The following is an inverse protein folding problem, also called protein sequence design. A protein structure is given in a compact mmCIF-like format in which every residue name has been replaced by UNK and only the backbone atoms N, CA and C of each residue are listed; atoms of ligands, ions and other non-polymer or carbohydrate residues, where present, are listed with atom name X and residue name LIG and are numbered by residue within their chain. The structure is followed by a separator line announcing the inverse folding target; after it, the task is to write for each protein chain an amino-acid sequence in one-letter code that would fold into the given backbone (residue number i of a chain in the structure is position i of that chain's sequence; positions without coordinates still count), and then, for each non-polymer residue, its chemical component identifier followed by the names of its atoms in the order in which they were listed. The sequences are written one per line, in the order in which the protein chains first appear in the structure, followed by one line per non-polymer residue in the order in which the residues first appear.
data_IF_206799701634
#
_entry.id   IF_206799701634
#
_cell.length_a   1.000
_cell.length_b   1.000
_cell.length_c   1.000
_cell.angle_alpha   90.00
_cell.angle_beta   90.00
_cell.angle_gamma   90.00
#
_symmetry.space_group_name_H-M   'P 1'
#
loop_
_entity.id
_entity.type
_entity.pdbx_description
1 polymer ?
#
# COMPACT_ATOMS: atom_id res chain seq x y z
N UNK A 1 7.34 20.33 39.87
CA UNK A 1 7.69 20.03 38.16
C UNK A 1 7.21 18.30 37.65
N UNK A 2 6.11 18.15 37.64
CA UNK A 2 5.95 16.70 37.12
C UNK A 2 6.31 16.30 36.22
N UNK A 3 7.11 15.08 36.21
CA UNK A 3 7.45 14.41 34.87
C UNK A 3 6.52 13.50 34.24
N UNK A 4 6.16 14.25 32.96
CA UNK A 4 5.46 13.72 32.03
C UNK A 4 5.81 12.30 32.03
N UNK A 5 5.61 11.30 32.38
CA UNK A 5 5.95 10.15 31.53
C UNK A 5 5.66 10.10 30.81
N UNK A 6 7.12 9.60 29.54
CA UNK A 6 7.13 9.88 28.12
C UNK A 6 6.20 8.84 27.71
N UNK A 7 5.09 8.81 27.63
CA UNK A 7 4.18 7.34 27.23
C UNK A 7 4.05 7.61 25.21
N UNK A 8 5.24 6.70 25.00
CA UNK A 8 4.60 7.29 23.16
C UNK A 8 3.11 6.49 23.11
N UNK A 9 2.93 7.43 22.31
CA UNK A 9 1.92 6.95 21.11
C UNK A 9 1.52 5.93 20.89
N UNK A 10 0.95 4.97 21.01
CA UNK A 10 0.59 3.63 19.98
C UNK A 10 0.02 3.32 19.14
N UNK A 11 0.12 3.02 17.94
CA UNK A 11 -0.18 3.46 16.60
C UNK A 11 0.10 2.63 15.57
N UNK A 12 -1.32 2.16 14.67
CA UNK A 12 -1.17 0.99 13.77
C UNK A 12 -0.83 1.97 12.45
N UNK A 13 -0.23 1.60 11.36
CA UNK A 13 -0.11 2.01 9.94
C UNK A 13 -1.34 1.41 9.29
N UNK A 14 -1.67 2.29 8.33
CA UNK A 14 -2.84 1.39 7.31
C UNK A 14 -2.56 1.74 5.65
N UNK A 15 -2.32 1.08 5.34
CA UNK A 15 -2.61 1.71 3.53
C UNK A 15 -3.72 0.70 2.83
N UNK A 16 -4.16 1.42 2.04
CA UNK A 16 -5.41 0.50 1.35
C UNK A 16 -4.63 0.73 -0.51
N UNK A 17 -5.18 -0.48 -1.39
CA UNK A 17 -5.12 0.33 -2.69
C UNK A 17 -5.48 -1.27 -3.06
N UNK A 18 -5.59 -0.68 -5.13
CA UNK A 18 -5.66 -2.48 -5.63
C UNK A 18 -5.07 -3.17 -5.69
N UNK A 19 -3.69 -2.86 -5.44
CA UNK A 19 -3.01 -4.14 -5.57
C UNK A 19 -2.74 -4.87 -6.42
N UNK A 20 -2.73 -4.62 -7.97
CA UNK A 20 -3.02 -5.49 -8.86
C UNK A 20 -2.00 -5.17 -9.89
N UNK A 21 -1.10 -5.97 -9.55
CA UNK A 21 -0.51 -6.83 -8.56
C UNK A 21 0.20 -5.58 -7.73
N UNK A 22 0.54 -6.30 -6.03
CA UNK A 22 1.06 -5.77 -5.37
C UNK A 22 2.71 -5.30 -5.82
N UNK A 23 3.16 -4.37 -5.89
CA UNK A 23 5.08 -4.26 -5.76
C UNK A 23 5.84 -3.88 -5.03
N UNK A 24 6.91 -3.75 -5.15
CA UNK A 24 7.69 -3.00 -3.91
C UNK A 24 7.89 -2.30 -2.93
N UNK A 25 7.21 -0.76 -3.55
CA UNK A 25 7.13 0.58 -3.38
C UNK A 25 5.81 0.15 -2.46
N UNK A 26 4.86 -0.70 -2.14
CA UNK A 26 3.95 -1.03 -1.96
C UNK A 26 4.21 -0.96 -0.33
N UNK A 27 4.65 -1.57 0.10
CA UNK A 27 5.31 -2.33 1.03
C UNK A 27 6.41 -0.97 1.63
N UNK A 28 7.16 -0.91 0.83
CA UNK A 28 8.38 0.81 1.37
C UNK A 28 7.73 1.84 1.26
N UNK A 29 7.10 2.23 0.95
CA UNK A 29 6.14 3.38 1.56
C UNK A 29 6.05 3.26 3.14
N UNK A 30 5.37 2.21 3.57
CA UNK A 30 5.01 1.85 5.12
C UNK A 30 6.39 1.47 5.79
N UNK A 31 7.85 1.36 4.90
CA UNK A 31 8.54 0.95 6.06
C UNK A 31 9.32 2.40 5.90
N UNK A 32 9.23 3.64 4.88
CA UNK A 32 9.79 4.61 5.40
C UNK A 32 8.91 5.32 6.40
N UNK A 33 7.73 5.48 6.50
CA UNK A 33 7.02 6.06 7.17
C UNK A 33 7.28 5.38 8.80
N UNK A 34 7.24 4.22 9.09
CA UNK A 34 7.66 3.65 10.38
C UNK A 34 9.34 4.05 10.58
N UNK A 35 10.26 4.21 9.95
CA UNK A 35 11.06 4.85 10.37
C UNK A 35 11.40 6.11 10.57
N UNK A 36 10.40 6.84 9.58
CA UNK A 36 10.14 8.45 10.22
C UNK A 36 9.67 8.10 11.46
N UNK A 37 8.35 7.67 12.03
CA UNK A 37 7.90 7.62 13.10
C UNK A 37 9.37 7.27 14.10
N UNK A 38 9.82 6.57 13.93
CA UNK A 38 10.81 5.93 15.26
C UNK A 38 11.85 6.73 15.34
N UNK A 39 12.34 7.61 14.48
CA UNK A 39 13.09 8.89 14.26
C UNK A 39 12.38 10.04 15.07
N UNK A 40 11.30 10.39 15.29
CA UNK A 40 11.18 11.23 16.23
C UNK A 40 10.45 10.77 17.76
N UNK A 41 10.61 9.47 17.91
CA UNK A 41 10.76 9.44 19.33
C UNK A 41 10.04 9.22 20.24
N UNK A 42 8.55 9.79 19.57
CA UNK A 42 6.95 9.92 20.16
C UNK A 42 6.04 8.68 20.12
N UNK A 43 6.39 7.77 19.21
CA UNK A 43 5.85 6.87 18.78
C UNK A 43 6.05 5.34 19.05
N UNK A 44 5.24 4.67 19.18
CA UNK A 44 5.65 3.20 19.36
C UNK A 44 4.49 2.64 18.03
N UNK A 45 5.54 2.08 16.59
CA UNK A 45 4.59 1.38 16.10
C UNK A 45 4.54 0.32 15.97
N UNK A 46 3.29 -0.21 16.18
CA UNK A 46 3.04 -1.75 17.10
C UNK A 46 2.63 -2.48 15.52
N UNK A 47 1.82 -2.47 14.25
CA UNK A 47 2.06 -2.95 13.28
C UNK A 47 1.95 -2.12 11.76
N UNK A 48 1.65 -2.83 10.59
CA UNK A 48 1.08 -2.09 9.70
C UNK A 48 0.44 -3.51 9.00
N UNK A 49 -0.76 -2.65 8.38
CA UNK A 49 -2.37 -3.36 8.40
C UNK A 49 -2.23 -2.81 6.09
N UNK A 50 -2.16 -3.84 5.72
CA UNK A 50 -2.36 -3.79 4.42
C UNK A 50 -3.65 -4.34 3.50
N UNK A 51 -4.27 -3.32 2.92
CA UNK A 51 -5.90 -3.83 2.87
C UNK A 51 -5.74 -3.49 1.27
N UNK A 52 -6.12 -5.12 0.80
CA UNK A 52 -6.76 -4.34 -0.86
C UNK A 52 -8.01 -4.23 -1.02
N UNK A 53 -8.35 -3.12 -2.12
CA UNK A 53 -9.56 -2.90 -2.13
C UNK A 53 -10.45 -3.96 -3.00
N UNK A 54 -12.04 -4.06 -3.18
CA UNK A 54 -13.20 -4.82 -3.59
C UNK A 54 -12.93 -5.23 -4.98
N UNK A 55 -12.77 -5.82 -5.94
CA UNK A 55 -12.92 -6.21 -7.03
C UNK A 55 -14.05 -5.42 -7.93
N UNK A 56 -14.95 -4.87 -7.26
CA UNK A 56 -15.77 -3.79 -8.34
C UNK A 56 -15.00 -3.20 -8.22
N UNK A 57 -14.23 -1.97 -7.42
CA UNK A 57 -13.59 -1.10 -7.56
C UNK A 57 -12.09 -0.83 -8.37
N UNK A 58 -11.77 -2.15 -8.45
CA UNK A 58 -10.68 -2.45 -9.24
C UNK A 58 -11.37 -2.56 -10.36
N UNK A 59 -12.43 -3.53 -10.53
CA UNK A 59 -12.55 -3.75 -12.65
C UNK A 59 -13.05 -2.25 -13.14
N UNK A 60 -13.48 -1.25 -12.64
CA UNK A 60 -13.23 0.51 -13.18
C UNK A 60 -12.01 1.04 -13.46
N UNK A 61 -10.54 0.36 -12.79
CA UNK A 61 -9.58 0.98 -13.56
C UNK A 61 -9.11 0.46 -14.42
N UNK A 62 -9.36 -0.93 -14.75
CA UNK A 62 -8.23 -1.86 -15.46
C UNK A 62 -9.19 -3.37 -15.94
N UNK A 63 -8.95 -3.67 -17.24
CA UNK A 63 -9.57 -4.48 -17.58
C UNK A 63 -8.87 -5.99 -17.40
N UNK A 64 -7.43 -5.64 -16.79
CA UNK A 64 -6.76 -7.29 -16.39
C UNK A 64 -6.72 -7.15 -14.82
N UNK A 65 -8.14 -7.45 -14.12
CA UNK A 65 -8.18 -7.78 -12.93
C UNK A 65 -7.54 -9.07 -12.26
N UNK A 66 -6.48 -9.14 -11.60
CA UNK A 66 -6.74 -10.19 -10.22
C UNK A 66 -7.72 -10.17 -9.62
N UNK A 67 -8.35 -11.10 -9.88
CA UNK A 67 -8.78 -11.47 -8.19
C UNK A 67 -8.95 -11.22 -6.82
N UNK A 68 -9.88 -10.54 -6.10
CA UNK A 68 -9.55 -10.56 -4.61
C UNK A 68 -8.87 -11.28 -4.01
N UNK A 69 -8.99 -12.93 -3.90
CA UNK A 69 -8.82 -13.64 -3.52
C UNK A 69 -7.34 -14.44 -3.80
N UNK A 70 -7.20 -13.94 -4.90
CA UNK A 70 -5.87 -13.93 -5.72
C UNK A 70 -4.74 -12.94 -5.58
N UNK A 71 -4.93 -11.48 -5.16
CA UNK A 71 -4.08 -10.40 -4.67
C UNK A 71 -3.80 -10.47 -3.64
N UNK A 72 -5.00 -11.23 -2.49
CA UNK A 72 -4.96 -12.10 -0.81
C UNK A 72 -3.35 -12.24 -0.86
N UNK A 73 -3.83 -13.30 -1.81
CA UNK A 73 -2.41 -14.42 -1.43
C UNK A 73 -0.96 -13.69 -2.13
N UNK A 74 -1.01 -13.09 -3.22
CA UNK A 74 0.37 -11.80 -3.83
C UNK A 74 0.48 -11.22 -2.65
N UNK A 75 -0.18 -10.43 -1.70
CA UNK A 75 -0.13 -9.85 -0.68
C UNK A 75 0.90 -10.37 0.27
N UNK A 76 0.15 -11.36 0.90
CA UNK A 76 0.50 -12.37 1.92
C UNK A 76 2.00 -13.04 1.39
N UNK A 77 1.94 -13.21 0.51
CA UNK A 77 3.29 -13.61 -0.25
C UNK A 77 4.61 -12.65 0.12
N UNK A 78 4.16 -11.55 -0.15
CA UNK A 78 4.91 -10.20 -0.82
C UNK A 78 5.31 -9.90 1.00
N UNK A 79 4.46 -9.98 1.74
CA UNK A 79 5.01 -9.71 3.32
C UNK A 79 5.78 -10.24 3.72
N UNK A 80 5.78 -11.85 3.36
CA UNK A 80 6.47 -13.08 4.24
C UNK A 80 7.96 -12.58 2.96
N UNK A 81 8.03 -12.35 1.89
CA UNK A 81 9.49 -12.62 1.25
C UNK A 81 10.20 -11.20 1.74
N UNK A 82 9.28 -9.87 2.38
CA UNK A 82 9.87 -8.75 2.68
C UNK A 82 9.67 -8.44 4.01
N UNK A 83 9.22 -9.25 4.99
CA UNK A 83 9.54 -9.54 6.70
C UNK A 83 11.19 -9.24 6.71
N UNK A 84 11.79 -9.76 6.13
CA UNK A 84 13.38 -10.18 7.06
C UNK A 84 14.02 -8.37 6.51
N UNK A 85 13.12 -7.06 5.95
CA UNK A 85 13.73 -5.79 5.49
C UNK A 85 13.18 -4.93 6.61
N UNK A 86 12.32 -5.39 7.02
CA UNK A 86 11.37 -4.48 7.67
C UNK A 86 11.68 -4.70 9.49
N UNK A 87 11.89 -3.78 10.34
CA UNK A 87 11.39 -4.50 12.04
C UNK A 87 10.12 -3.82 12.28
N UNK A 88 9.26 -4.45 11.34
CA UNK A 88 7.61 -4.12 11.76
C UNK A 88 6.86 -5.08 10.98
N UNK A 89 5.79 -5.54 12.11
CA UNK A 89 4.92 -6.58 11.74
C UNK A 89 3.96 -6.19 10.76
N UNK A 90 3.75 -6.51 9.12
CA UNK A 90 3.00 -6.31 8.36
C UNK A 90 2.10 -7.16 8.35
N UNK A 91 0.60 -7.11 8.55
CA UNK A 91 -0.74 -7.61 8.55
C UNK A 91 -1.40 -8.05 6.81
N UNK A 92 -2.21 -8.51 6.26
CA UNK A 92 -2.70 -8.51 5.42
C UNK A 92 -4.10 -8.31 6.02
N UNK A 93 -4.81 -6.83 5.54
CA UNK A 93 -6.54 -6.67 6.27
C UNK A 93 -7.38 -6.99 5.31
N UNK A 94 -8.32 -7.76 5.16
CA UNK A 94 -8.95 -8.45 4.12
C UNK A 94 -10.40 -7.81 4.51
N UNK A 95 -11.09 -6.62 5.26
CA UNK A 95 -11.97 -6.61 5.40
C UNK A 95 -12.58 -5.43 4.18
N UNK A 96 -11.90 -4.82 3.83
CA UNK A 96 -12.46 -3.94 3.39
C UNK A 96 -12.55 -4.57 1.60
N UNK A 97 -11.56 -5.30 1.25
CA UNK A 97 -11.84 -5.98 -0.36
C UNK A 97 -13.31 -7.27 -0.27
N UNK A 98 -13.35 -7.45 1.11
CA UNK A 98 -14.29 -8.69 1.16
C UNK A 98 -15.97 -7.99 1.49
N UNK A 99 -16.14 -6.68 1.13
CA UNK A 99 -17.58 -6.59 0.72
C UNK A 99 -17.85 -6.24 -0.53
N UNK A 100 -19.17 -6.20 -0.54
CA UNK A 100 -20.01 -6.48 -1.80
C UNK A 100 -20.01 -5.04 -2.75
N UNK A 101 -19.51 -3.93 -1.99
CA UNK A 101 -19.26 -2.90 -2.08
C UNK A 101 -17.92 -2.22 -2.51
N UNK A 102 -17.77 -0.70 -3.03
CA UNK A 102 -16.55 -0.03 -2.83
C UNK A 102 -16.90 0.56 -1.22
N UNK A 103 -15.68 0.37 -0.71
CA UNK A 103 -15.76 1.12 0.73
C UNK A 103 -14.30 2.04 0.45
N UNK A 104 -14.53 3.67 0.94
CA UNK A 104 -12.94 4.64 0.78
C UNK A 104 -12.48 4.20 1.82
N UNK A 105 -11.22 4.62 1.71
CA UNK A 105 -10.09 4.63 2.68
C UNK A 105 -10.42 5.62 4.27
N UNK A 106 -11.57 6.63 4.29
CA UNK A 106 -11.62 7.19 5.93
C UNK A 106 -13.06 6.07 6.25
N UNK A 107 -13.95 5.06 5.69
CA UNK A 107 -14.64 4.52 5.93
C UNK A 107 -14.12 2.96 6.67
N UNK A 108 -12.44 3.15 6.13
CA UNK A 108 -11.84 1.75 6.63
C UNK A 108 -10.77 1.99 7.75
N UNK A 109 -10.24 3.31 7.42
CA UNK A 109 -9.69 4.16 8.66
C UNK A 109 -10.40 4.20 10.22
N UNK A 110 -12.08 4.37 10.28
CA UNK A 110 -12.90 4.28 10.65
C UNK A 110 -13.31 3.26 11.32
N UNK A 111 -13.51 2.31 10.52
CA UNK A 111 -13.88 0.55 10.82
C UNK A 111 -12.86 0.11 11.89
N UNK A 112 -11.25 0.15 11.26
CA UNK A 112 -10.58 -0.30 12.39
C UNK A 112 -10.11 0.45 13.60
N UNK A 113 -10.35 1.70 13.40
CA UNK A 113 -10.17 2.34 15.08
C UNK A 113 -11.43 1.83 15.65
N UNK A 114 -12.74 1.50 15.47
CA UNK A 114 -13.32 1.02 16.58
C UNK A 114 -13.31 -0.14 16.54
N UNK A 115 -12.70 -0.64 15.93
CA UNK A 115 -11.97 -2.31 16.31
C UNK A 115 -11.08 -2.43 17.41
N UNK A 116 -10.28 -1.54 17.35
CA UNK A 116 -9.03 -1.28 18.49
C UNK A 116 -9.47 -0.63 19.38
N UNK A 117 -10.65 0.46 19.67
CA UNK A 117 -11.02 1.11 20.31
C UNK A 117 -11.94 0.01 21.43
N UNK A 118 -12.72 -1.17 21.01
CA UNK A 118 -13.45 -2.06 21.11
C UNK A 118 -12.93 -3.40 22.19
N UNK A 119 -11.53 -3.44 21.26
CA UNK A 119 -11.09 -4.68 21.85
C UNK A 119 -9.38 -4.21 22.27
N UNK A 120 -9.51 -3.46 22.66
CA UNK A 120 -7.74 -3.08 23.00
C UNK A 120 -7.68 -2.14 24.60
N UNK A 121 -7.40 -2.39 25.45
CA UNK A 121 -7.23 -1.30 26.75
C UNK A 121 -6.60 -0.06 26.94
N UNK A 122 -5.40 -0.18 26.02
CA UNK A 122 -4.85 1.04 25.75
C UNK A 122 -5.39 1.78 24.19
N UNK A 123 -5.11 3.26 24.28
CA UNK A 123 -5.11 4.01 23.33
C UNK A 123 -4.48 3.72 21.99
N UNK A 124 -4.83 3.62 20.54
CA UNK A 124 -4.17 3.18 19.74
C UNK A 124 -4.86 4.14 18.59
N UNK A 125 -3.93 4.37 17.78
CA UNK A 125 -4.38 5.60 16.68
C UNK A 125 -4.16 5.16 15.56
N UNK A 126 -4.95 4.87 14.38
CA UNK A 126 -4.47 4.41 13.25
C UNK A 126 -4.23 5.55 12.18
N UNK A 127 -2.85 5.33 11.82
CA UNK A 127 -2.10 6.61 10.95
C UNK A 127 -2.47 6.15 9.49
N UNK A 128 -2.88 6.60 8.32
CA UNK A 128 -2.66 6.13 7.06
C UNK A 128 -1.54 6.43 6.24
N UNK A 129 -1.14 5.39 5.58
CA UNK A 129 0.29 5.56 4.80
C UNK A 129 -0.29 5.64 3.39
N UNK A 130 0.17 6.32 2.78
CA UNK A 130 0.23 6.62 0.94
C UNK A 130 0.85 7.28 0.73
N UNK A 131 1.01 7.17 -0.99
CA UNK A 131 2.00 7.90 -2.09
C UNK A 131 1.27 9.15 -2.17
N UNK A 132 2.50 10.41 -2.36
CA UNK A 132 2.10 11.91 -2.50
C UNK A 132 1.00 11.99 -3.70
N UNK A 133 0.79 11.35 -4.73
CA UNK A 133 -0.07 10.76 -6.07
C UNK A 133 -1.28 11.04 -5.43
N UNK A 134 -1.66 10.26 -4.35
CA UNK A 134 -3.09 9.97 -4.07
C UNK A 134 -3.50 10.43 -3.04
N UNK A 135 -2.51 11.08 -2.24
CA UNK A 135 -3.07 12.13 -1.10
C UNK A 135 -3.27 13.24 -1.89
N UNK A 136 -2.86 13.95 -3.17
CA UNK A 136 -3.42 15.12 -3.97
C UNK A 136 -4.32 14.81 -4.16
N UNK A 137 -4.95 13.63 -4.60
CA UNK A 137 -5.86 13.63 -5.21
C UNK A 137 -7.08 13.71 -4.68
N UNK A 138 -7.02 13.03 -3.16
CA UNK A 138 -8.04 12.73 -2.05
C UNK A 138 -7.81 13.95 -0.90
N UNK A 139 -7.30 15.11 -0.79
CA UNK A 139 -6.57 15.74 0.06
C UNK A 139 -7.66 16.28 1.24
N UNK A 140 -8.79 16.00 0.51
CA UNK A 140 -9.90 16.74 1.03
C UNK A 140 -10.71 15.94 1.77
N UNK A 141 -10.59 14.82 2.04
CA UNK A 141 -11.20 13.43 3.07
C UNK A 141 -10.16 13.18 4.29
N UNK A 142 -9.11 13.64 4.07
CA UNK A 142 -7.83 13.70 5.47
C UNK A 142 -8.20 14.65 6.05
N UNK A 143 -8.79 14.14 7.21
CA UNK A 143 -8.89 14.94 8.31
C UNK A 143 -7.40 15.17 9.53
N UNK A 144 -6.91 13.94 9.75
CA UNK A 144 -5.79 13.86 10.48
C UNK A 144 -4.60 12.25 10.51
N UNK A 145 -4.04 12.72 10.60
CA UNK A 145 -3.04 11.40 10.73
C UNK A 145 -2.80 10.42 9.49
N UNK A 146 -2.26 10.94 8.61
CA UNK A 146 -1.90 10.59 7.30
C UNK A 146 -0.29 11.18 7.06
N UNK A 147 0.62 10.51 6.46
CA UNK A 147 1.66 10.01 6.38
C UNK A 147 1.94 9.92 4.82
N UNK A 148 2.05 10.86 3.51
CA UNK A 148 2.09 11.23 2.46
C UNK A 148 3.85 10.66 2.27
N UNK A 149 3.89 10.43 1.32
CA UNK A 149 5.30 9.49 0.59
C UNK A 149 5.96 10.74 -0.46
N UNK A 150 6.78 10.88 -0.88
CA UNK A 150 7.27 11.40 -1.60
C UNK A 150 8.00 10.83 -2.16
N UNK A 151 7.59 10.16 -3.48
CA UNK A 151 8.31 9.12 -4.27
C UNK A 151 9.44 10.29 -5.38
N UNK A 152 8.83 11.95 -5.79
CA UNK A 152 9.56 12.59 -6.98
C UNK A 152 9.68 13.84 -6.43
N UNK A 153 10.70 14.25 -6.66
CA UNK A 153 11.07 15.79 -6.58
C UNK A 153 9.69 16.97 -7.12
N UNK A 154 8.57 16.81 -5.72
CA UNK A 154 7.66 17.23 -5.48
C UNK A 154 7.92 18.69 -5.93
N UNK A 155 6.50 19.38 -7.30
CA UNK A 155 7.02 21.11 -7.07
C UNK A 155 5.98 21.26 -6.10
N UNK A 156 6.92 21.92 -5.32
CA UNK A 156 6.60 22.54 -3.43
C UNK A 156 5.04 23.65 -3.82
N UNK A 157 5.12 24.31 -5.39
CA UNK A 157 3.49 25.02 -5.35
C UNK A 157 2.47 24.75 -4.87
N UNK A 158 2.19 23.17 -5.13
CA UNK A 158 0.96 22.48 -4.88
C UNK A 158 0.53 21.88 -3.50
N UNK A 159 1.33 22.58 -2.69
CA UNK A 159 1.23 22.09 -1.32
C UNK A 159 1.08 23.76 -0.33
N UNK A 160 0.68 24.66 -0.87
CA UNK A 160 0.85 25.97 -0.03
C UNK A 160 -0.24 25.90 1.25
N UNK A 161 -1.38 24.69 1.03
CA UNK A 161 -2.87 24.94 1.78
C UNK A 161 -3.15 24.24 2.52
N UNK A 162 -1.85 23.36 2.78
CA UNK A 162 -1.95 22.04 3.81
C UNK A 162 -1.31 22.66 4.99
N UNK A 163 -2.21 22.19 6.02
CA UNK A 163 -1.69 22.51 7.77
C UNK A 163 -0.37 21.39 7.84
N UNK A 164 0.46 22.26 8.58
CA UNK A 164 1.64 21.58 8.45
C UNK A 164 1.59 20.78 9.73
N UNK A 165 0.69 20.79 10.77
CA UNK A 165 0.30 20.24 11.94
C UNK A 165 -0.28 18.56 11.20
N UNK A 166 -0.95 18.28 9.89
CA UNK A 166 -2.09 17.33 10.34
C UNK A 166 -0.91 15.93 9.01
N UNK A 167 0.11 16.35 8.36
CA UNK A 167 0.66 15.77 7.34
C UNK A 167 2.25 15.36 7.52
N UNK A 168 2.58 14.85 7.58
CA UNK A 168 3.80 14.10 7.60
C UNK A 168 4.16 13.80 6.30
N UNK A 169 5.10 14.85 5.47
CA UNK A 169 5.47 14.67 4.34
C UNK A 169 6.76 13.84 4.32
N UNK A 170 6.66 13.03 4.29
CA UNK A 170 8.40 11.97 3.99
C UNK A 170 9.26 11.94 2.84
N UNK A 171 10.16 12.52 2.56
CA UNK A 171 10.93 12.09 1.19
C UNK A 171 11.28 10.93 0.81
N UNK A 172 11.40 10.61 -0.31
CA UNK A 172 12.43 8.72 0.10
C UNK A 172 13.28 9.20 -0.45
N UNK A 173 14.41 9.37 -0.15
CA UNK A 173 16.10 10.14 0.06
C UNK A 173 16.91 9.31 -0.91
N UNK A 174 16.18 8.32 -1.28
CA UNK A 174 17.04 6.71 -1.48
C UNK A 174 17.19 5.95 -2.71
N UNK A 175 15.45 6.65 -3.15
CA UNK A 175 15.26 5.42 -3.96
C UNK A 175 15.05 6.04 -5.15
N UNK A 176 15.72 5.82 -6.46
CA UNK A 176 15.96 6.89 -7.94
C UNK A 176 15.63 5.43 -8.86
N UNK A 177 15.10 4.53 -8.11
CA UNK A 177 14.23 3.42 -9.40
C UNK A 177 12.48 3.87 -8.51
N UNK A 178 12.14 4.26 -7.92
CA UNK A 178 10.93 4.08 -7.50
C UNK A 178 9.66 4.53 -8.57
N UNK A 179 10.46 5.19 -9.65
CA UNK A 179 9.82 5.57 -10.69
C UNK A 179 9.14 4.28 -11.82
N UNK A 180 9.55 3.06 -11.74
CA UNK A 180 9.84 2.01 -12.33
C UNK A 180 8.83 1.10 -11.39
N UNK A 181 8.39 1.18 -10.21
CA UNK A 181 7.68 0.49 -9.11
C UNK A 181 6.18 0.55 -9.44
N UNK A 182 5.30 0.06 -10.81
CA UNK A 182 3.99 0.36 -10.48
C UNK A 182 3.27 -0.66 -11.45
N UNK A 183 1.92 -0.84 -11.09
CA UNK A 183 1.27 -2.19 -10.81
C UNK A 183 0.88 -1.88 -12.48
N UNK A 184 0.85 -0.75 -12.83
CA UNK A 184 0.56 -0.80 -14.64
C UNK A 184 1.65 -1.17 -15.37
N UNK A 185 3.24 -0.75 -15.14
CA UNK A 185 4.01 -1.63 -15.74
C UNK A 185 4.36 -3.12 -15.81
N UNK A 186 4.13 -3.34 -14.94
CA UNK A 186 3.83 -5.06 -14.50
C UNK A 186 2.70 -5.34 -15.68
N UNK A 187 1.70 -4.99 -15.89
CA UNK A 187 0.60 -5.13 -16.56
C UNK A 187 1.03 -4.86 -17.76
N UNK A 188 1.76 -4.08 -18.31
CA UNK A 188 2.45 -3.86 -19.20
C UNK A 188 3.05 -4.65 -20.10
N UNK A 189 4.21 -4.83 -19.08
CA UNK A 189 5.00 -6.09 -19.51
C UNK A 189 4.47 -7.82 -19.79
N UNK A 190 3.95 -8.00 -18.96
CA UNK A 190 3.24 -9.26 -18.90
C UNK A 190 2.03 -9.18 -20.43
N UNK A 191 1.34 -7.94 -20.77
CA UNK A 191 0.05 -8.17 -21.90
C UNK A 191 1.12 -8.25 -23.49
N UNK A 192 2.66 -7.60 -23.13
CA UNK A 192 3.97 -7.86 -24.48
C UNK A 192 3.82 -8.77 -25.09
N UNK A 193 2.98 -9.18 -26.23
CA UNK A 193 3.35 -10.17 -27.03
C UNK A 193 4.77 -10.42 -27.58
N UNK A 194 5.63 -9.13 -27.78
CA UNK A 194 6.99 -9.49 -28.16
C UNK A 194 7.80 -9.80 -27.08
N UNK A 195 7.48 -10.48 -26.14
CA UNK A 195 8.63 -10.72 -25.09
C UNK A 195 7.94 -12.33 -24.66
N UNK A 196 8.88 -12.91 -24.82
CA UNK A 196 8.97 -14.39 -24.00
C UNK A 196 8.61 -14.81 -22.40
N UNK A 197 8.09 -15.29 -22.18
CA UNK A 197 7.87 -15.71 -20.74
C UNK A 197 8.65 -15.45 -19.93
N UNK A 198 10.17 -15.89 -19.95
CA UNK A 198 11.37 -16.11 -19.21
C UNK A 198 11.66 -14.13 -18.77
N UNK A 199 11.65 -13.81 -20.21
CA UNK A 199 11.70 -12.21 -20.19
C UNK A 199 10.74 -11.57 -19.54
N UNK A 200 9.47 -11.91 -19.60
CA UNK A 200 8.77 -11.06 -18.61
C UNK A 200 8.89 -11.40 -17.05
N UNK A 201 8.94 -12.63 -16.91
CA UNK A 201 9.32 -12.80 -15.67
C UNK A 201 10.48 -12.10 -14.95
N UNK A 202 11.32 -12.26 -15.50
CA UNK A 202 12.86 -11.54 -14.90
C UNK A 202 12.26 -9.35 -14.77
N UNK A 203 11.76 -9.26 -16.00
CA UNK A 203 11.37 -7.92 -15.97
C UNK A 203 10.37 -7.59 -15.02
N UNK A 204 9.55 -8.65 -14.92
CA UNK A 204 8.34 -8.31 -13.46
C UNK A 204 8.97 -8.78 -12.23
N UNK A 205 10.14 -9.39 -11.64
CA UNK A 205 11.19 -9.56 -10.72
C UNK A 205 11.42 -8.37 -10.21
N UNK A 206 12.02 -7.57 -11.26
CA UNK A 206 12.35 -5.86 -10.65
C UNK A 206 11.46 -4.92 -9.96
N UNK A 207 10.31 -5.11 -10.60
CA UNK A 207 9.63 -4.49 -10.16
C UNK A 207 8.46 -4.82 -8.73
N UNK A 208 8.38 -6.16 -8.77
CA UNK A 208 7.79 -6.66 -7.75
C UNK A 208 8.42 -7.89 -7.01
N UNK A 209 8.03 -8.70 -5.87
CA UNK A 209 8.75 -10.13 -5.83
C UNK A 209 8.42 -11.11 -6.03
N UNK A 210 9.83 -11.59 -5.74
CA UNK A 210 9.86 -13.37 -6.72
C UNK A 210 8.83 -14.15 -7.03
N UNK A 211 8.37 -14.32 -5.49
CA UNK A 211 6.87 -15.51 -5.25
C UNK A 211 5.75 -14.51 -5.92
N UNK A 212 5.63 -13.21 -6.09
CA UNK A 212 4.56 -12.58 -6.73
C UNK A 212 4.59 -12.78 -8.23
N UNK A 213 5.59 -12.32 -9.06
CA UNK A 213 6.28 -12.40 -10.41
C UNK A 213 5.69 -13.71 -11.19
N UNK A 214 5.75 -14.77 -10.43
CA UNK A 214 5.59 -15.95 -10.67
C UNK A 214 4.27 -16.34 -11.27
N UNK A 215 3.45 -15.90 -9.86
CA UNK A 215 2.07 -15.91 -9.46
C UNK A 215 1.39 -15.00 -10.74
N UNK A 216 1.90 -13.70 -11.21
CA UNK A 216 1.14 -12.97 -11.94
C UNK A 216 1.09 -13.74 -13.24
N UNK A 217 2.39 -14.49 -13.61
CA UNK A 217 2.27 -14.69 -14.97
C UNK A 217 1.51 -16.21 -14.81
N UNK A 218 1.64 -16.95 -14.07
CA UNK A 218 0.61 -18.42 -14.04
C UNK A 218 -0.90 -17.48 -14.14
N UNK A 219 -1.48 -16.72 -13.06
CA UNK A 219 -3.00 -15.93 -13.69
C UNK A 219 -2.81 -16.04 -14.87
N UNK A 220 -2.28 -14.68 -15.50
CA UNK A 220 -2.75 -14.40 -16.34
C UNK A 220 -2.63 -15.30 -17.57
N UNK A 221 -1.68 -16.06 -17.48
CA UNK A 221 -1.35 -17.44 -18.29
C UNK A 221 -2.86 -18.16 -18.78
N UNK A 222 -3.56 -18.58 -17.41
CA UNK A 222 -4.64 -19.41 -17.23
C UNK A 222 -5.82 -18.15 -17.59
N UNK A 223 -5.62 -17.17 -17.36
CA UNK A 223 -6.80 -16.22 -17.94
C UNK A 223 -7.14 -15.68 -19.30
N UNK A 224 -5.97 -14.85 -19.73
CA UNK A 224 -5.79 -14.31 -20.62
C UNK A 224 -5.14 -14.83 -22.17
N UNK A 225 -3.96 -16.01 -22.07
CA UNK A 225 -3.55 -16.84 -23.11
C UNK A 225 -4.67 -17.51 -23.62
N UNK A 226 -5.76 -18.13 -23.48
CA UNK A 226 -6.58 -19.30 -23.27
C UNK A 226 -7.60 -18.40 -24.64
N UNK A 227 -7.19 -17.26 -24.89
CA UNK A 227 -8.06 -16.87 -26.28
C UNK A 227 -9.58 -16.45 -26.17
N UNK A 228 -9.79 -16.63 -24.92
CA UNK A 228 -11.30 -15.55 -24.45
C UNK A 228 -10.89 -14.26 -24.25
N UNK A 229 -10.92 -13.26 -25.04
CA UNK A 229 -11.00 -11.51 -25.10
C UNK A 229 -12.35 -11.98 -24.32
N UNK A 230 -12.41 -11.08 -23.17
CA UNK A 230 -13.27 -10.64 -22.28
C UNK A 230 -14.41 -9.92 -23.23
N UNK A 231 -15.53 -10.34 -23.98
CA UNK A 231 -16.42 -9.42 -24.77
C UNK A 231 -17.01 -7.73 -23.64
#
# INVERSE_FOLDING_TARGET
MKNKNDEKENIVLLTTGSFNPIHRMHLEIVNIAYKHLMSLNEYNVLCALISPSADCYVKHKTHLLIDFKSRCQMISDAIEEYKNQVNLPLFLHKWEGSQDKFIDFPEVISEIQSQLNKNCNKSIKVVYVCGMDHFCKCRYLFNENVIAIDRKPFIKHKYKDIPEKLIYLVKDEKNEKSEIYSSTAIREIYTNDQLDDNTKLIRIKEITFDSVAEKVLDFYKSHFKNGKKAK
#
